data_IF_504266217994
#
_entry.id   IF_504266217994
#
_cell.length_a   1.000
_cell.length_b   1.000
_cell.length_c   1.000
_cell.angle_alpha   90.00
_cell.angle_beta   90.00
_cell.angle_gamma   90.00
#
_symmetry.space_group_name_H-M   'P 1'
#
loop_
_entity.id
_entity.type
_entity.pdbx_description
1 polymer ?
#
# COMPACT_ATOMS: atom_id res chain seq x y z
N UNK A 1 -19.35 2.14 -5.89
CA UNK A 1 -18.45 2.43 -5.73
C UNK A 1 -17.30 2.16 -6.54
N UNK A 2 -16.42 2.90 -7.31
CA UNK A 2 -15.08 2.03 -7.98
C UNK A 2 -14.41 1.73 -6.60
N UNK A 3 -13.74 0.40 -6.85
CA UNK A 3 -11.93 0.49 -5.92
C UNK A 3 -11.64 1.01 -5.94
N UNK A 4 -10.26 1.62 -5.20
CA UNK A 4 -8.99 2.40 -5.16
C UNK A 4 -8.20 1.57 -5.79
N UNK A 5 -7.71 1.61 -7.44
CA UNK A 5 -6.58 1.14 -8.18
C UNK A 5 -5.04 1.94 -7.92
N UNK A 6 -4.44 1.54 -7.52
CA UNK A 6 -3.11 2.31 -7.58
C UNK A 6 -2.61 2.06 -8.33
N UNK A 7 -1.29 2.49 -8.72
CA UNK A 7 0.05 2.29 -9.73
C UNK A 7 0.99 2.64 -8.84
N UNK A 8 2.24 1.58 -9.24
CA UNK A 8 3.51 1.57 -8.09
C UNK A 8 3.93 2.99 -7.68
N UNK A 9 3.79 4.00 -8.39
CA UNK A 9 4.70 4.90 -8.22
C UNK A 9 3.48 5.70 -7.07
N UNK A 10 2.28 5.60 -7.10
CA UNK A 10 0.92 5.97 -6.12
C UNK A 10 1.07 5.57 -4.75
N UNK A 11 1.67 4.07 -5.46
CA UNK A 11 1.85 3.28 -3.82
C UNK A 11 2.84 3.77 -3.28
N UNK A 12 4.41 4.23 -3.92
CA UNK A 12 5.39 4.23 -3.58
C UNK A 12 5.07 5.72 -2.56
N UNK A 13 3.93 6.77 -2.75
CA UNK A 13 3.94 8.47 -2.29
C UNK A 13 3.06 7.84 -1.13
N UNK A 14 1.97 7.19 -1.04
CA UNK A 14 1.29 6.59 -0.51
C UNK A 14 1.55 6.16 1.00
N UNK A 15 2.40 5.43 0.51
CA UNK A 15 3.23 4.44 1.97
C UNK A 15 4.43 5.01 2.58
N UNK A 16 4.90 6.61 2.26
CA UNK A 16 5.34 7.71 2.97
C UNK A 16 4.83 8.09 3.42
N UNK A 17 3.86 8.63 2.75
CA UNK A 17 2.77 9.53 3.68
C UNK A 17 1.68 8.97 4.99
N UNK A 18 1.10 7.52 4.58
CA UNK A 18 0.72 6.45 5.75
C UNK A 18 1.12 6.30 7.07
N UNK A 19 2.95 6.53 7.23
CA UNK A 19 3.67 5.95 7.96
C UNK A 19 4.03 7.50 8.58
N UNK A 20 4.22 8.40 8.28
CA UNK A 20 4.27 9.95 8.32
C UNK A 20 3.42 10.78 7.60
N UNK A 21 3.12 11.67 7.95
CA UNK A 21 1.65 12.65 7.28
C UNK A 21 1.59 13.60 8.15
N UNK A 22 1.49 15.02 8.20
CA UNK A 22 1.45 15.71 6.81
C UNK A 22 3.06 15.62 6.15
N UNK A 23 3.35 15.70 5.42
CA UNK A 23 4.96 16.17 4.70
C UNK A 23 4.67 17.11 3.39
N UNK A 24 5.82 17.91 3.94
CA UNK A 24 6.37 18.83 2.71
C UNK A 24 6.51 18.73 1.16
N UNK A 25 6.59 18.95 0.49
CA UNK A 25 7.18 18.95 -0.98
C UNK A 25 8.37 17.93 -0.76
N UNK A 26 9.60 19.12 0.11
CA UNK A 26 10.83 18.34 0.17
C UNK A 26 10.93 17.67 1.32
N UNK A 27 9.82 16.87 1.99
CA UNK A 27 10.51 16.11 2.79
C UNK A 27 10.32 15.09 2.20
N UNK A 28 8.99 14.82 0.98
CA UNK A 28 8.65 13.67 0.11
C UNK A 28 9.21 13.56 -0.67
N UNK A 29 10.18 14.63 -1.14
CA UNK A 29 11.35 14.47 -2.40
C UNK A 29 12.71 13.85 -1.41
N UNK A 30 12.65 13.77 -0.26
CA UNK A 30 13.92 13.15 0.03
C UNK A 30 12.88 11.70 0.51
N UNK A 31 12.66 12.08 0.73
CA UNK A 31 11.82 10.38 1.26
C UNK A 31 11.92 9.39 0.01
N UNK A 32 11.48 9.89 -0.84
CA UNK A 32 11.30 9.18 -1.95
C UNK A 32 12.52 8.90 -2.53
N UNK A 33 13.80 9.67 -2.77
CA UNK A 33 14.71 9.29 -3.18
C UNK A 33 15.41 8.55 -2.56
N UNK A 34 15.19 8.54 -0.96
CA UNK A 34 15.91 7.64 -0.62
C UNK A 34 15.29 6.12 -0.35
N UNK A 35 14.09 6.35 -0.57
CA UNK A 35 13.17 4.96 -0.53
C UNK A 35 13.26 3.96 -2.00
N UNK A 36 13.76 4.92 -3.04
CA UNK A 36 12.76 4.38 -4.53
C UNK A 36 13.70 5.14 -5.25
N UNK A 37 14.71 5.88 -5.19
CA UNK A 37 15.57 6.54 -6.21
C UNK A 37 14.91 7.33 -6.64
N UNK A 38 14.11 8.48 -6.40
CA UNK A 38 13.13 9.20 -7.75
C UNK A 38 13.89 10.55 -7.59
N UNK A 39 13.93 11.06 -9.03
CA UNK A 39 14.30 12.20 -9.11
C UNK A 39 13.26 13.61 -8.01
N UNK A 40 13.96 14.74 -8.47
CA UNK A 40 12.72 15.60 -7.68
C UNK A 40 11.31 15.78 -8.80
N UNK A 41 12.13 15.91 -9.96
CA UNK A 41 10.52 16.07 -11.03
C UNK A 41 9.79 15.17 -10.95
N UNK A 42 10.44 14.36 -10.37
CA UNK A 42 9.19 12.58 -10.42
C UNK A 42 8.51 12.80 -9.44
N UNK A 43 8.61 13.14 -8.38
CA UNK A 43 7.95 13.48 -6.68
C UNK A 43 6.81 14.67 -7.77
N UNK A 44 7.49 15.69 -7.43
CA UNK A 44 6.55 16.75 -8.02
C UNK A 44 5.70 16.44 -8.93
N UNK A 45 6.21 15.83 -10.28
CA UNK A 45 4.87 15.22 -11.15
C UNK A 45 3.98 14.31 -11.02
N UNK A 46 4.27 13.14 -10.18
CA UNK A 46 2.98 12.40 -9.00
C UNK A 46 2.63 12.98 -8.34
N UNK A 47 3.15 13.90 -7.23
CA UNK A 47 1.98 14.37 -6.41
C UNK A 47 0.98 15.18 -7.53
N UNK A 48 1.57 15.94 -8.04
CA UNK A 48 0.66 16.65 -8.81
C UNK A 48 -0.68 15.92 -9.35
N UNK A 49 -0.36 14.96 -9.55
CA UNK A 49 -1.43 13.57 -10.25
C UNK A 49 -1.68 13.15 -9.64
N UNK A 50 -1.48 12.81 -8.39
CA UNK A 50 -2.38 12.55 -7.23
C UNK A 50 -2.92 13.56 -6.57
N UNK A 51 -2.54 14.72 -5.99
CA UNK A 51 -3.92 15.53 -5.97
C UNK A 51 -5.33 16.38 -6.82
N UNK A 52 -4.75 15.63 -8.25
CA UNK A 52 -5.64 15.94 -9.34
C UNK A 52 -6.70 14.46 -9.24
N UNK A 53 -6.28 13.27 -8.85
CA UNK A 53 -6.95 11.96 -8.69
C UNK A 53 -7.79 11.81 -7.32
N UNK A 54 -7.40 13.21 -6.31
CA UNK A 54 -8.04 12.51 -5.48
C UNK A 54 -7.16 11.86 -4.12
N UNK A 55 -6.08 11.32 -4.53
CA UNK A 55 -5.65 10.58 -4.13
C UNK A 55 -4.55 10.98 -2.42
N UNK A 56 -4.31 12.18 -2.79
CA UNK A 56 -4.13 12.85 -1.65
C UNK A 56 -4.44 14.45 -1.47
N UNK A 57 -4.05 14.68 -0.48
CA UNK A 57 -4.88 16.38 0.28
C UNK A 57 -3.66 17.52 -0.07
N UNK A 58 -3.53 18.34 -0.18
CA UNK A 58 -2.98 19.40 0.27
C UNK A 58 -2.94 20.78 0.66
N UNK A 59 -2.37 21.20 1.76
CA UNK A 59 -3.05 22.05 2.62
C UNK A 59 -1.88 23.32 2.51
N UNK A 60 -2.10 24.26 2.84
CA UNK A 60 -1.03 25.00 2.95
C UNK A 60 0.14 25.35 4.38
N UNK A 61 1.14 25.08 3.88
CA UNK A 61 1.97 25.19 5.60
C UNK A 61 3.22 25.83 5.07
N UNK A 62 3.28 26.87 5.91
CA UNK A 62 3.79 28.25 5.99
C UNK A 62 4.42 28.76 4.47
N UNK A 63 4.92 28.68 3.44
CA UNK A 63 5.66 29.13 2.50
C UNK A 63 4.79 27.71 1.28
N UNK A 64 4.84 26.80 1.56
CA UNK A 64 4.77 25.61 1.24
C UNK A 64 3.38 24.91 1.35
N UNK A 65 3.29 23.65 0.79
CA UNK A 65 1.69 22.67 0.60
C UNK A 65 2.73 21.43 1.59
N UNK A 66 1.43 20.89 2.40
CA UNK A 66 2.45 20.14 2.71
C UNK A 66 1.12 18.85 2.57
N UNK A 67 1.41 17.41 2.17
CA UNK A 67 0.48 16.19 1.94
C UNK A 67 -0.26 15.51 3.06
N UNK A 68 -1.22 14.92 2.82
CA UNK A 68 -1.71 14.15 3.81
C UNK A 68 -2.37 12.82 2.72
N UNK A 69 -2.28 11.73 3.13
CA UNK A 69 -3.11 10.66 2.09
C UNK A 69 -4.73 10.65 2.37
N UNK A 70 -5.10 10.91 1.12
CA UNK A 70 -7.00 11.41 1.18
C UNK A 70 -7.52 9.58 1.20
N UNK A 71 -6.77 8.59 0.65
CA UNK A 71 -6.86 7.01 0.71
C UNK A 71 -6.47 6.25 2.34
N UNK A 72 -7.47 5.74 2.75
CA UNK A 72 -7.04 5.11 3.85
C UNK A 72 -6.37 3.89 3.36
N UNK A 73 -5.42 3.31 4.39
CA UNK A 73 -4.48 2.22 4.21
C UNK A 73 -4.90 0.65 3.99
N UNK A 74 -5.58 0.93 4.78
CA UNK A 74 -6.87 -0.36 5.17
C UNK A 74 -7.49 -1.10 3.60
N UNK A 75 -7.91 0.32 3.13
CA UNK A 75 -9.09 0.36 1.86
C UNK A 75 -8.24 -0.33 1.05
N UNK A 76 -7.26 1.05 0.69
CA UNK A 76 -6.33 0.33 -0.91
C UNK A 76 -5.84 -0.82 -0.35
N UNK A 77 -5.16 -1.76 0.70
CA UNK A 77 -4.56 -2.61 0.68
C UNK A 77 -5.25 -3.42 0.75
N UNK A 78 -7.13 -3.73 0.95
CA UNK A 78 -7.95 -4.73 0.65
C UNK A 78 -8.11 -5.11 -0.44
N UNK A 79 -8.21 -3.61 -1.47
CA UNK A 79 -8.67 -3.52 -2.89
C UNK A 79 -7.22 -4.21 -3.16
N UNK A 80 -6.08 -4.17 -3.25
CA UNK A 80 -5.36 -4.52 -4.14
C UNK A 80 -5.05 -6.31 -3.97
N UNK A 81 -5.32 -6.25 -2.80
CA UNK A 81 -5.03 -7.32 -2.10
C UNK A 81 -6.34 -8.73 -3.15
N UNK A 82 -7.13 -8.32 -2.93
CA UNK A 82 -8.63 -9.13 -3.63
C UNK A 82 -8.04 -8.83 -5.16
N UNK A 83 -8.23 -7.69 -5.85
CA UNK A 83 -7.46 -7.65 -7.27
C UNK A 83 -6.46 -8.52 -7.56
N UNK A 84 -5.27 -8.20 -6.70
CA UNK A 84 -4.47 -9.25 -6.92
C UNK A 84 -4.99 -10.98 -7.10
N UNK A 85 -5.36 -11.22 -6.30
CA UNK A 85 -5.90 -12.61 -5.92
C UNK A 85 -6.32 -13.23 -6.80
N UNK A 86 -7.51 -12.39 -7.41
CA UNK A 86 -8.29 -12.57 -8.59
C UNK A 86 -8.17 -12.35 -9.71
N UNK A 87 -6.80 -11.54 -10.32
CA UNK A 87 -6.32 -11.77 -11.61
C UNK A 87 -4.93 -12.63 -11.86
N UNK A 88 -4.39 -13.19 -10.62
CA UNK A 88 -3.35 -13.71 -10.52
C UNK A 88 -3.60 -15.34 -10.09
N UNK A 89 -4.29 -15.51 -9.28
CA UNK A 89 -4.96 -16.70 -8.57
C UNK A 89 -6.02 -17.11 -8.73
N UNK A 90 -6.93 -16.42 -9.60
CA UNK A 90 -8.22 -16.80 -10.18
C UNK A 90 -8.92 -16.46 -8.58
N UNK A 91 -9.00 -15.98 -7.70
CA UNK A 91 -9.76 -16.04 -6.34
C UNK A 91 -9.20 -17.20 -5.41
N UNK A 92 -7.98 -17.84 -5.81
CA UNK A 92 -7.60 -18.65 -4.72
C UNK A 92 -6.54 -18.48 -3.84
N UNK A 93 -6.69 -18.30 -2.67
CA UNK A 93 -5.64 -18.31 -1.64
C UNK A 93 -5.00 -19.46 -1.34
N UNK A 94 -5.36 -20.54 -1.58
CA UNK A 94 -4.64 -21.80 -1.63
C UNK A 94 -3.90 -22.07 -2.61
N UNK A 95 -3.82 -21.50 -3.57
CA UNK A 95 -2.91 -21.50 -5.15
C UNK A 95 -1.83 -20.62 -4.54
N UNK A 96 -1.88 -19.14 -3.93
CA UNK A 96 -1.09 -18.30 -3.75
C UNK A 96 -0.33 -18.67 -2.57
N UNK A 97 -0.82 -19.31 -1.49
CA UNK A 97 0.23 -19.88 -0.61
C UNK A 97 1.11 -21.14 -1.03
N UNK A 98 0.36 -21.94 -1.72
CA UNK A 98 0.97 -22.93 -2.58
C UNK A 98 2.73 -22.55 -3.18
N UNK A 99 2.26 -21.44 -4.09
CA UNK A 99 3.51 -20.37 -4.61
C UNK A 99 4.54 -20.66 -3.71
N UNK A 100 3.96 -19.53 -2.58
CA UNK A 100 5.34 -19.17 -1.81
C UNK A 100 5.31 -20.18 -1.16
N UNK A 101 4.80 -20.98 -0.49
CA UNK A 101 5.91 -22.68 -0.29
C UNK A 101 6.90 -22.75 -0.55
N UNK A 102 6.93 -22.79 -1.71
CA UNK A 102 7.31 -23.50 -2.94
C UNK A 102 8.74 -23.24 -3.28
N UNK A 103 8.68 -21.82 -3.22
CA UNK A 103 9.85 -20.92 -3.17
C UNK A 103 10.46 -20.68 -1.85
N UNK A 104 10.16 -21.34 -1.06
CA UNK A 104 10.55 -21.25 0.45
C UNK A 104 10.69 -19.97 1.32
N UNK A 105 9.72 -19.12 0.44
CA UNK A 105 9.73 -17.51 0.95
C UNK A 105 9.18 -18.15 2.59
N UNK A 106 8.53 -18.64 3.21
CA UNK A 106 7.65 -18.60 4.39
C UNK A 106 8.81 -19.01 5.62
N UNK A 107 9.18 -18.22 6.15
CA UNK A 107 9.89 -18.64 7.27
C UNK A 107 8.95 -19.40 8.28
N UNK A 108 9.70 -20.30 9.28
CA UNK A 108 8.83 -20.99 10.41
C UNK A 108 8.09 -19.87 11.03
N UNK A 109 8.22 -18.99 11.87
CA UNK A 109 7.61 -18.06 12.73
C UNK A 109 6.48 -17.59 11.59
N UNK A 110 6.77 -17.21 10.64
CA UNK A 110 5.55 -17.08 9.32
C UNK A 110 4.67 -18.04 9.22
N UNK A 111 4.78 -19.10 8.96
CA UNK A 111 3.82 -20.44 9.10
C UNK A 111 3.30 -20.37 10.26
N UNK A 112 4.31 -20.24 11.80
CA UNK A 112 3.05 -20.36 12.69
C UNK A 112 2.04 -19.43 12.77
N UNK A 113 2.98 -18.32 12.20
CA UNK A 113 1.45 -17.12 12.44
C UNK A 113 0.38 -17.47 11.51
N UNK A 114 0.78 -18.25 10.29
CA UNK A 114 -0.46 -18.58 9.23
C UNK A 114 -1.47 -18.96 9.95
N UNK A 115 -0.73 -20.61 10.55
CA UNK A 115 -1.65 -20.96 11.55
C UNK A 115 -2.53 -21.10 12.38
N UNK A 116 -1.95 -20.01 13.02
CA UNK A 116 -2.35 -19.39 14.50
C UNK A 116 -3.95 -18.10 13.98
N UNK A 117 -3.45 -17.60 12.35
CA UNK A 117 -4.58 -17.22 11.69
C UNK A 117 -5.83 -18.31 11.35
N UNK A 118 -4.98 -19.43 10.57
CA UNK A 118 -6.69 -19.83 9.87
C UNK A 118 -7.14 -20.38 11.59
N UNK A 119 -6.52 -20.95 12.36
CA UNK A 119 -7.01 -21.49 13.90
C UNK A 119 -8.22 -20.47 14.24
N UNK A 120 -7.85 -19.06 14.38
CA UNK A 120 -9.02 -18.42 14.75
C UNK A 120 -10.18 -18.72 14.00
N UNK A 121 -9.89 -18.52 12.31
CA UNK A 121 -11.09 -18.17 11.73
C UNK A 121 -11.52 -19.24 12.02
N UNK A 122 -11.37 -20.55 11.88
CA UNK A 122 -12.09 -22.11 12.28
C UNK A 122 -12.96 -21.78 13.52
N UNK A 123 -12.14 -21.45 14.72
CA UNK A 123 -12.77 -21.49 16.23
C UNK A 123 -13.62 -20.27 16.08
N UNK A 124 -13.07 -18.85 15.17
CA UNK A 124 -14.19 -17.76 15.30
C UNK A 124 -15.58 -18.08 14.79
N UNK A 125 -15.44 -19.23 13.69
CA UNK A 125 -16.87 -19.87 12.96
C UNK A 125 -17.56 -20.45 13.92
N UNK A 126 -16.77 -20.72 15.08
CA UNK A 126 -17.75 -21.17 15.93
C UNK A 126 -18.75 -22.12 16.25
N UNK A 127 -18.51 -22.81 15.00
CA UNK A 127 -19.82 -23.24 15.44
C UNK A 127 -20.07 -24.27 15.67
#
# INVERSE_FOLDING_TARGET
>A
MEPVKLNSSEWNVLNCLWENHPRTVMQLVADLEAAVGWAKSTTITTLRRMEEKGLVRAEQAGRGKAYTPAVEREQAVTAETHSFLDRVYQGSVGLMMSAMARRQELSADEVAELRAILDQIDGGDGT
#
